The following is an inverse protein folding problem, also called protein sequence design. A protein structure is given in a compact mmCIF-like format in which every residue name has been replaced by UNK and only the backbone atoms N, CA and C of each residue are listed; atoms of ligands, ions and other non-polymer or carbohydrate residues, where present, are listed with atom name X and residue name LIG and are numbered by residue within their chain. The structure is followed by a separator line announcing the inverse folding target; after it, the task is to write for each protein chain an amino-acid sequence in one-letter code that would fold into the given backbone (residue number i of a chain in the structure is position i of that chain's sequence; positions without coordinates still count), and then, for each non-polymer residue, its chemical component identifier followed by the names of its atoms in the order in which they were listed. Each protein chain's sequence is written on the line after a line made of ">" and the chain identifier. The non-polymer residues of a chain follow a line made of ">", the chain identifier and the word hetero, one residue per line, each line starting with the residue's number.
data_IF_350791151059
#
_entry.id   IF_350791151059
#
_cell.length_a   1.000
_cell.length_b   1.000
_cell.length_c   1.000
_cell.angle_alpha   90.00
_cell.angle_beta   90.00
_cell.angle_gamma   90.00
#
_symmetry.space_group_name_H-M   'P 1'
#
loop_
_entity.id
_entity.type
_entity.pdbx_description
1 polymer ?
#
# COMPACT_ATOMS: atom_id res chain seq x y z
N UNK A 1 16.41 -19.92 -7.00
CA UNK A 1 17.11 -18.33 -6.33
C UNK A 1 15.28 -18.52 -5.72
N UNK A 2 15.52 -17.51 -4.34
CA UNK A 2 13.93 -17.64 -3.74
C UNK A 2 13.18 -16.45 -4.60
N UNK A 3 12.26 -16.33 -4.76
CA UNK A 3 11.13 -15.42 -5.41
C UNK A 3 10.99 -14.57 -4.25
N UNK A 4 11.27 -14.42 -3.29
CA UNK A 4 10.97 -13.73 -1.97
C UNK A 4 11.20 -12.42 -1.88
N UNK A 5 12.13 -11.55 -2.53
CA UNK A 5 12.09 -10.44 -2.65
C UNK A 5 11.27 -9.51 -3.95
N UNK A 6 10.22 -9.85 -4.09
CA UNK A 6 9.78 -9.81 -5.54
C UNK A 6 8.22 -9.28 -4.98
N UNK A 7 7.82 -7.90 -4.97
CA UNK A 7 6.51 -7.51 -4.68
C UNK A 7 5.45 -7.29 -5.75
N UNK A 8 4.59 -7.50 -6.18
CA UNK A 8 3.61 -7.62 -7.10
C UNK A 8 2.65 -6.88 -6.67
N UNK A 9 1.88 -5.79 -6.66
CA UNK A 9 0.98 -5.29 -5.97
C UNK A 9 0.15 -4.13 -7.04
N UNK A 10 -1.53 -4.07 -6.83
CA UNK A 10 -2.05 -3.55 -6.99
C UNK A 10 -2.63 -2.53 -5.91
N UNK A 11 -2.82 -1.12 -6.36
CA UNK A 11 -3.60 -0.23 -5.50
C UNK A 11 -4.95 0.06 -6.16
N UNK A 12 -6.13 0.62 -5.20
CA UNK A 12 -7.09 1.19 -5.37
C UNK A 12 -7.54 2.19 -4.60
N UNK A 13 -7.85 3.15 -5.15
CA UNK A 13 -9.08 4.40 -4.23
C UNK A 13 -9.99 3.90 -3.56
N UNK A 14 -10.85 3.97 -2.52
CA UNK A 14 -12.54 3.58 -2.51
C UNK A 14 -13.03 4.80 -1.67
N UNK A 15 -14.45 4.60 -1.82
CA UNK A 15 -15.33 5.68 -0.60
C UNK A 15 -15.75 4.91 0.82
N UNK A 16 -16.06 3.35 -0.01
CA UNK A 16 -16.36 2.28 1.07
C UNK A 16 -15.71 1.17 1.47
N UNK A 17 -14.49 1.26 2.44
CA UNK A 17 -13.70 0.10 3.09
C UNK A 17 -14.74 -0.94 3.97
N UNK A 18 -16.22 -0.85 4.23
CA UNK A 18 -16.46 -1.48 5.30
C UNK A 18 -17.55 -2.22 3.87
N UNK A 19 -17.74 -1.68 2.62
CA UNK A 19 -18.37 -2.67 1.64
C UNK A 19 -17.54 -3.17 1.06
N UNK A 20 -15.82 -3.20 0.78
CA UNK A 20 -14.98 -4.44 0.78
C UNK A 20 -14.63 -4.98 1.59
N UNK A 21 -14.63 -4.69 2.95
CA UNK A 21 -14.58 -5.89 4.06
C UNK A 21 -15.92 -6.26 4.07
N UNK A 22 -17.15 -6.43 3.83
CA UNK A 22 -17.81 -6.94 3.89
C UNK A 22 -18.37 -8.21 2.77
N UNK A 23 -17.19 -7.63 1.85
CA UNK A 23 -17.01 -8.63 0.79
C UNK A 23 -15.95 -9.71 0.61
N UNK A 24 -14.96 -9.27 1.63
CA UNK A 24 -14.40 -10.09 2.17
C UNK A 24 -14.49 -11.70 2.49
N UNK A 25 -15.17 -10.95 3.91
CA UNK A 25 -16.35 -12.08 4.35
C UNK A 25 -17.19 -12.86 3.55
N UNK A 26 -17.84 -11.98 2.74
CA UNK A 26 -18.37 -12.97 1.85
C UNK A 26 -17.81 -14.16 0.99
N UNK A 27 -15.92 -14.20 0.85
CA UNK A 27 -15.50 -14.49 0.11
C UNK A 27 -14.69 -15.64 0.76
N UNK A 28 -14.68 -15.52 2.44
CA UNK A 28 -14.16 -16.26 3.49
C UNK A 28 -12.83 -15.98 3.89
N UNK A 29 -12.60 -14.96 3.32
CA UNK A 29 -10.86 -14.31 3.82
C UNK A 29 -10.98 -14.14 4.81
N UNK A 30 -9.75 -14.48 5.25
CA UNK A 30 -8.93 -15.04 6.64
C UNK A 30 -8.46 -13.58 7.23
N UNK A 31 -8.67 -13.03 7.78
CA UNK A 31 -8.29 -11.89 9.01
C UNK A 31 -6.45 -12.06 9.41
N UNK A 32 -5.71 -11.90 8.81
CA UNK A 32 -4.52 -11.75 9.64
C UNK A 32 -3.48 -11.13 10.57
N UNK A 33 -4.00 -9.75 10.22
CA UNK A 33 -3.70 -8.77 11.01
C UNK A 33 -5.16 -7.83 11.50
N UNK A 34 -5.79 -7.25 12.51
CA UNK A 34 -6.53 -6.44 13.29
C UNK A 34 -6.14 -5.05 12.87
N UNK A 35 -6.87 -4.26 12.35
CA UNK A 35 -6.54 -3.05 12.64
C UNK A 35 -5.40 -2.31 13.08
N UNK A 36 -4.48 -1.73 12.92
CA UNK A 36 -3.38 -1.52 13.72
C UNK A 36 -2.84 -0.14 12.99
N UNK A 37 -2.86 0.80 13.93
CA UNK A 37 -1.69 1.99 13.15
C UNK A 37 -0.44 2.11 12.80
N UNK A 38 -0.11 1.96 11.52
CA UNK A 38 1.46 2.17 11.33
C UNK A 38 1.70 3.88 10.99
N UNK A 39 2.79 3.91 11.63
CA UNK A 39 3.65 5.29 11.31
C UNK A 39 4.57 4.80 10.60
N UNK A 40 4.91 5.27 9.82
CA UNK A 40 6.21 5.60 8.41
C UNK A 40 7.00 6.47 8.53
N UNK A 41 8.46 6.26 7.94
CA UNK A 41 9.16 7.77 8.12
C UNK A 41 9.79 7.11 6.58
N UNK A 42 9.68 7.95 5.34
CA UNK A 42 11.03 7.48 4.32
C UNK A 42 11.81 8.83 4.50
N UNK A 43 12.83 7.93 4.35
CA UNK A 43 14.32 8.96 4.25
C UNK A 43 15.05 8.79 2.70
N UNK A 44 15.63 9.86 2.12
CA UNK A 44 16.47 9.90 1.51
C UNK A 44 17.69 10.55 1.71
N UNK A 45 18.68 10.56 0.25
CA UNK A 45 19.88 11.24 0.86
C UNK A 45 19.81 13.01 0.63
N UNK A 46 20.65 13.89 0.73
CA UNK A 46 20.21 15.06 0.42
C UNK A 46 20.05 15.78 -0.80
N UNK A 47 20.86 14.82 -2.04
CA UNK A 47 20.61 15.43 -3.11
C UNK A 47 19.29 14.19 -3.91
N UNK A 48 18.31 14.21 -2.98
CA UNK A 48 17.22 13.28 -3.45
C UNK A 48 17.78 11.85 -4.31
N UNK A 49 18.79 11.52 -3.57
CA UNK A 49 19.76 10.09 -4.27
C UNK A 49 18.48 8.71 -4.68
N UNK A 50 17.68 8.75 -3.62
CA UNK A 50 16.61 7.40 -4.00
C UNK A 50 15.09 7.75 -4.83
N UNK A 51 14.70 9.52 -4.38
CA UNK A 51 13.49 9.42 -5.18
C UNK A 51 13.74 9.68 -6.61
N UNK A 52 14.84 10.61 -7.10
CA UNK A 52 15.46 10.74 -8.79
C UNK A 52 15.04 9.03 -9.09
N UNK A 53 15.37 8.23 -8.75
CA UNK A 53 15.55 7.12 -9.22
C UNK A 53 14.61 6.00 -8.83
N UNK A 54 13.38 6.71 -7.91
CA UNK A 54 12.55 5.93 -7.79
C UNK A 54 12.09 5.07 -7.11
N UNK A 55 13.43 5.04 -6.09
CA UNK A 55 13.77 4.01 -4.75
C UNK A 55 12.94 4.72 -3.76
N UNK A 56 12.64 3.71 -2.85
CA UNK A 56 12.15 4.03 -1.21
C UNK A 56 13.22 3.53 -0.17
N UNK A 57 13.12 4.27 0.64
CA UNK A 57 14.00 3.54 2.05
C UNK A 57 12.44 4.25 3.21
N UNK A 58 12.41 2.90 3.87
CA UNK A 58 11.10 3.47 4.56
C UNK A 58 11.63 2.79 6.15
N UNK A 59 11.27 3.30 7.17
CA UNK A 59 10.70 2.92 8.73
C UNK A 59 9.71 2.93 9.13
N UNK A 60 9.19 1.71 9.28
CA UNK A 60 7.96 1.45 9.60
C UNK A 60 7.98 0.95 11.17
N UNK A 61 6.38 1.76 11.90
CA UNK A 61 6.26 1.23 13.15
C UNK A 61 5.00 0.59 13.22
N UNK A 62 4.50 -0.78 13.81
CA UNK A 62 3.49 -0.92 13.92
C UNK A 62 3.70 -1.58 15.51
N UNK A 63 3.26 -3.28 15.48
CA UNK A 63 3.65 -4.12 16.20
C UNK A 63 4.89 -4.30 16.80
N UNK A 64 5.71 -4.06 15.43
CA UNK A 64 7.09 -4.12 15.32
C UNK A 64 8.01 -3.44 13.88
N UNK A 65 9.24 -2.94 14.75
CA UNK A 65 9.49 -2.20 13.90
C UNK A 65 10.22 -2.49 12.39
N UNK A 66 9.82 -2.29 11.56
CA UNK A 66 10.60 -2.87 9.79
C UNK A 66 11.76 -1.66 9.21
N UNK A 67 12.85 -2.34 8.34
CA UNK A 67 12.95 -1.52 7.78
C UNK A 67 13.20 -2.02 6.29
N UNK A 68 12.66 -0.96 5.26
CA UNK A 68 12.13 -1.84 4.32
C UNK A 68 12.86 -0.90 2.63
N UNK A 69 13.53 -1.24 1.81
CA UNK A 69 14.17 -0.84 0.57
C UNK A 69 13.19 -1.45 -0.81
N UNK A 70 12.98 -0.57 -1.32
CA UNK A 70 12.01 -0.91 -2.71
C UNK A 70 12.61 -0.01 -3.76
N UNK A 71 12.94 -0.57 -4.73
CA UNK A 71 13.82 -0.41 -5.92
C UNK A 71 12.60 0.53 -6.89
N UNK A 72 12.93 0.94 -8.39
CA UNK A 72 11.44 1.84 -8.72
C UNK A 72 10.70 0.69 -9.48
N UNK A 73 10.96 -0.46 -9.77
CA UNK A 73 10.58 -1.75 -10.68
C UNK A 73 9.57 -1.17 -11.78
N UNK A 74 8.85 -2.33 -12.22
CA UNK A 74 8.34 -2.05 -13.82
C UNK A 74 6.19 -1.72 -13.40
N UNK A 75 5.59 -0.94 -14.22
CA UNK A 75 4.64 -1.26 -14.51
C UNK A 75 3.73 -1.58 -15.44
N UNK A 76 2.82 -2.36 -15.12
CA UNK A 76 2.04 -2.85 -16.47
C UNK A 76 0.61 -3.09 -15.84
N UNK A 77 -0.39 -2.96 -16.80
CA UNK A 77 -1.89 -2.76 -16.07
C UNK A 77 -2.10 -2.85 -15.04
N UNK A 78 -1.95 -1.46 -14.40
CA UNK A 78 -2.30 -1.45 -13.58
C UNK A 78 -1.32 -1.72 -11.68
N UNK A 79 -0.85 -2.82 -12.39
CA UNK A 79 -0.21 -3.44 -11.29
C UNK A 79 1.47 -2.76 -11.25
N UNK A 80 2.19 -2.83 -9.69
CA UNK A 80 3.70 -2.53 -10.09
C UNK A 80 4.35 -3.87 -9.43
N UNK A 81 5.52 -4.18 -10.14
CA UNK A 81 6.14 -5.43 -9.69
C UNK A 81 7.45 -4.95 -9.66
N UNK A 82 8.40 -4.98 -8.16
CA UNK A 82 9.44 -4.36 -8.14
C UNK A 82 10.40 -5.09 -6.66
N UNK A 83 11.21 -5.49 -6.78
CA UNK A 83 12.06 -5.59 -5.81
C UNK A 83 12.16 -4.98 -4.23
N UNK A 84 11.67 -6.12 -3.52
CA UNK A 84 11.70 -5.45 -2.06
C UNK A 84 12.37 -6.09 -1.06
N UNK A 85 13.33 -5.55 0.29
CA UNK A 85 13.57 -6.15 1.08
C UNK A 85 13.17 -5.44 2.38
N UNK A 86 12.51 -6.22 3.05
CA UNK A 86 12.19 -5.80 3.98
C UNK A 86 12.82 -6.89 5.23
N UNK A 87 13.23 -6.31 6.59
CA UNK A 87 13.44 -6.52 7.98
C UNK A 87 13.31 -6.34 9.14
N UNK A 88 12.85 -7.52 10.21
CA UNK A 88 12.63 -6.44 11.34
C UNK A 88 13.76 -5.55 11.34
N UNK A 89 13.58 -4.39 13.02
CA UNK A 89 15.06 -3.77 13.47
C UNK A 89 14.27 -4.17 14.77
N UNK A 90 14.94 -4.24 16.08
CA UNK A 90 14.99 -4.15 17.76
C UNK A 90 14.40 -3.35 18.20
N UNK A 91 14.90 -1.70 17.78
CA UNK A 91 14.28 -0.36 17.99
C UNK A 91 14.44 0.42 17.46
N UNK A 92 12.71 1.20 16.86
CA UNK A 92 12.94 2.32 16.04
C UNK A 92 13.60 3.28 15.96
N UNK A 93 13.51 3.50 17.41
CA UNK A 93 14.37 5.24 17.39
C UNK A 93 15.66 4.90 16.99
N UNK A 94 16.38 3.67 17.44
CA UNK A 94 18.16 3.96 17.45
C UNK A 94 18.35 3.37 15.79
N UNK A 95 16.97 2.70 15.08
CA UNK A 95 17.43 2.43 13.74
C UNK A 95 17.06 3.80 12.82
N UNK A 96 16.17 4.69 13.17
CA UNK A 96 16.37 5.95 12.72
C UNK A 96 17.84 6.43 12.96
N UNK A 97 18.23 6.47 14.12
CA UNK A 97 19.56 7.21 14.48
C UNK A 97 20.57 6.98 13.99
N UNK A 98 20.63 5.55 13.00
CA UNK A 98 21.37 4.59 12.45
C UNK A 98 21.80 5.17 11.29
N UNK A 99 20.12 5.70 10.46
CA UNK A 99 20.22 6.14 9.17
C UNK A 99 20.64 7.64 9.35
N UNK A 100 20.35 8.21 10.03
CA UNK A 100 20.94 9.85 10.15
C UNK A 100 22.30 9.67 10.36
N UNK A 101 22.96 8.81 10.45
CA UNK A 101 24.10 8.71 10.80
C UNK A 101 25.18 8.50 9.81
N UNK A 102 24.24 7.66 8.53
CA UNK A 102 24.83 7.18 7.13
C UNK A 102 24.43 8.56 6.32
N UNK A 103 23.75 9.73 6.65
CA UNK A 103 23.63 10.71 6.30
C UNK A 103 22.47 10.66 5.37
N UNK A 104 21.60 9.50 5.57
CA UNK A 104 19.89 9.77 5.25
C UNK A 104 19.27 11.56 5.95
N UNK A 105 18.01 11.55 5.31
CA UNK A 105 17.63 12.55 5.94
C UNK A 105 16.14 12.06 6.08
N UNK A 106 15.19 12.39 6.81
CA UNK A 106 14.12 12.36 7.08
C UNK A 106 12.97 13.00 5.76
N UNK A 107 12.58 12.42 5.00
CA UNK A 107 11.80 12.65 3.63
C UNK A 107 10.80 13.45 4.56
N UNK A 108 9.49 12.46 4.55
CA UNK A 108 8.67 12.69 4.85
C UNK A 108 7.95 11.65 6.16
N UNK A 109 7.42 12.08 7.01
CA UNK A 109 6.48 10.87 7.85
C UNK A 109 4.97 11.31 7.86
N UNK A 110 4.26 9.68 7.40
CA UNK A 110 2.98 9.37 7.15
C UNK A 110 2.65 8.23 8.18
N UNK A 111 1.27 8.30 8.10
CA UNK A 111 0.60 7.73 9.26
C UNK A 111 -0.77 6.91 8.31
N UNK A 112 -1.05 5.70 8.48
CA UNK A 112 -2.29 5.02 8.17
C UNK A 112 -2.67 4.22 9.21
N UNK A 113 -4.12 3.72 9.16
CA UNK A 113 -4.61 2.47 10.01
C UNK A 113 -4.55 1.52 9.27
N UNK A 114 -3.74 0.24 9.16
CA UNK A 114 -3.90 -1.06 8.27
C UNK A 114 -4.93 -2.07 8.83
N UNK A 115 -5.84 -3.22 8.11
CA UNK A 115 -6.41 -4.48 8.37
C UNK A 115 -5.96 -5.19 7.36
N UNK A 116 -5.08 -6.42 7.87
CA UNK A 116 -4.84 -7.24 6.38
C UNK A 116 -5.60 -8.05 6.24
N UNK A 117 -6.24 -9.05 5.47
CA UNK A 117 -6.70 -10.25 4.96
C UNK A 117 -5.80 -11.01 4.05
N UNK A 118 -6.12 -12.39 3.90
CA UNK A 118 -5.26 -13.38 3.06
C UNK A 118 -6.68 -13.88 2.81
N UNK A 119 -6.46 -14.20 1.25
CA UNK A 119 -7.35 -14.81 0.17
C UNK A 119 -6.87 -16.12 -0.67
N UNK A 120 -7.09 -17.02 -0.63
CA UNK A 120 -6.77 -18.20 -1.25
C UNK A 120 -7.47 -17.49 -2.89
N UNK A 121 -6.53 -17.81 -3.83
CA UNK A 121 -7.39 -17.17 -5.31
C UNK A 121 -7.79 -18.62 -5.85
N UNK A 122 -7.47 -19.62 -5.45
CA UNK A 122 -7.76 -21.23 -5.61
C UNK A 122 -8.88 -21.34 -5.25
N UNK A 123 -9.07 -21.15 -3.84
CA UNK A 123 -10.63 -21.43 -3.63
C UNK A 123 -11.95 -21.36 -3.97
N UNK A 124 -11.76 -19.58 -4.82
CA UNK A 124 -12.34 -19.02 -5.57
C UNK A 124 -12.83 -19.49 -6.81
N UNK A 125 -12.18 -20.71 -7.43
CA UNK A 125 -12.14 -21.21 -8.74
C UNK A 125 -12.83 -22.28 -8.69
N UNK A 126 -13.58 -23.03 -9.94
CA UNK A 126 -14.72 -23.91 -9.95
C UNK A 126 -13.87 -25.23 -10.36
N UNK A 127 -14.34 -26.59 -9.36
CA UNK A 127 -13.50 -27.84 -9.54
C UNK A 127 -12.51 -27.85 -10.06
N UNK A 128 -12.31 -28.37 -11.28
CA UNK A 128 -11.37 -28.89 -11.77
C UNK A 128 -10.27 -28.05 -12.51
N UNK A 129 -10.21 -26.45 -11.92
CA UNK A 129 -9.45 -25.30 -12.58
C UNK A 129 -8.36 -25.31 -11.50
N UNK A 130 -8.57 -25.96 -10.03
CA UNK A 130 -7.66 -25.69 -8.85
C UNK A 130 -6.44 -25.95 -8.70
N UNK A 131 -6.29 -27.22 -9.72
CA UNK A 131 -5.45 -28.29 -10.05
C UNK A 131 -3.89 -27.56 -11.22
N UNK A 132 -4.63 -26.14 -11.84
CA UNK A 132 -3.83 -26.46 -13.73
C UNK A 132 -2.50 -25.08 -13.07
N UNK A 133 -3.16 -24.27 -12.16
CA UNK A 133 -2.17 -22.97 -11.77
C UNK A 133 -2.29 -22.78 -10.33
N UNK A 134 -0.62 -22.74 -10.02
CA UNK A 134 -0.24 -22.37 -9.09
C UNK A 134 -0.91 -21.36 -8.38
N UNK A 135 -1.89 -20.86 -7.58
CA UNK A 135 -2.58 -20.17 -7.03
C UNK A 135 -2.21 -19.76 -5.89
N UNK A 136 -1.57 -18.46 -5.10
CA UNK A 136 -0.92 -18.25 -4.10
C UNK A 136 -2.30 -17.10 -3.49
N UNK A 137 -1.58 -17.47 -2.50
CA UNK A 137 -2.52 -16.36 -1.52
C UNK A 137 -2.14 -15.45 -1.91
N UNK A 138 -3.19 -14.03 -1.88
CA UNK A 138 -2.99 -12.96 -2.36
C UNK A 138 -3.16 -12.34 -0.72
N UNK A 139 -2.52 -11.04 0.08
CA UNK A 139 -2.92 -10.04 1.04
C UNK A 139 -3.55 -8.85 0.27
N UNK A 140 -4.59 -8.79 1.27
CA UNK A 140 -5.69 -7.68 0.76
C UNK A 140 -5.24 -6.84 2.03
N UNK A 141 -5.13 -5.78 1.54
CA UNK A 141 -4.42 -4.83 2.70
C UNK A 141 -5.67 -3.47 2.75
N UNK A 142 -6.65 -3.18 3.64
CA UNK A 142 -7.54 -1.71 3.93
C UNK A 142 -7.02 -0.99 4.56
N UNK A 143 -6.32 0.21 3.92
CA UNK A 143 -5.38 1.21 4.43
C UNK A 143 -6.55 2.57 4.83
N UNK A 144 -6.58 2.82 5.65
CA UNK A 144 -7.41 4.18 6.20
C UNK A 144 -6.20 5.29 6.61
N UNK A 145 -6.06 6.49 5.61
CA UNK A 145 -5.13 7.73 5.51
C UNK A 145 -5.88 8.81 5.49
N UNK A 146 -5.32 9.85 6.55
CA UNK A 146 -5.52 10.99 6.61
C UNK A 146 -6.90 11.76 5.52
N UNK A 147 -6.44 11.54 4.30
CA UNK A 147 -6.74 11.74 2.89
C UNK A 147 -7.23 11.02 2.53
N UNK A 148 -7.86 10.09 2.93
CA UNK A 148 -8.71 8.49 2.54
C UNK A 148 -8.47 7.09 2.66
N UNK A 149 -9.71 6.58 2.02
CA UNK A 149 -9.23 5.26 2.06
C UNK A 149 -8.94 4.38 0.91
N UNK A 150 -7.85 2.61 1.18
CA UNK A 150 -7.25 2.46 -0.44
C UNK A 150 -7.44 0.52 0.23
N UNK A 151 -7.48 -0.14 -1.05
CA UNK A 151 -6.76 -1.45 -1.03
C UNK A 151 -5.80 -1.47 -1.74
N UNK A 152 -5.39 -2.23 -1.41
CA UNK A 152 -3.60 -2.67 -2.05
C UNK A 152 -4.60 -4.49 -1.96
N UNK A 153 -3.59 -4.93 -2.81
CA UNK A 153 -4.22 -6.59 -3.04
C UNK A 153 -2.49 -6.78 -3.78
N UNK A 154 -2.00 -7.36 -2.66
CA UNK A 154 -0.62 -8.44 -3.45
C UNK A 154 -0.30 -9.40 -3.77
N UNK A 155 0.04 -10.19 -4.68
CA UNK A 155 -0.48 -11.81 -4.74
C UNK A 155 1.24 -12.33 -6.31
N UNK A 156 1.07 -13.35 -6.41
CA UNK A 156 2.10 -13.98 -6.93
C UNK A 156 2.49 -13.38 -8.40
N UNK A 157 1.32 -12.58 -8.74
CA UNK A 157 1.51 -12.07 -10.37
C UNK A 157 0.40 -11.36 -10.63
N UNK A 158 0.12 -11.16 -11.67
CA UNK A 158 -0.83 -9.77 -12.34
C UNK A 158 -2.14 -10.36 -12.58
N UNK A 159 -2.41 -11.75 -12.98
CA UNK A 159 -4.03 -12.41 -12.89
C UNK A 159 -4.03 -12.84 -11.78
N UNK A 160 -3.48 -13.30 -11.18
CA UNK A 160 -4.32 -13.17 -9.42
C UNK A 160 -4.12 -11.99 -8.76
N UNK A 161 -4.21 -11.07 -9.09
CA UNK A 161 -4.07 -9.41 -8.60
C UNK A 161 -5.91 -9.22 -9.38
N UNK A 162 -5.74 -9.58 -10.41
CA UNK A 162 -6.70 -9.02 -11.10
C UNK A 162 -7.97 -9.68 -10.91
N UNK A 163 -7.82 -11.06 -10.55
CA UNK A 163 -8.95 -11.95 -10.34
C UNK A 163 -9.29 -11.34 -9.12
N UNK A 164 -9.07 -11.16 -8.28
CA UNK A 164 -9.19 -10.88 -6.58
C UNK A 164 -9.85 -9.15 -7.04
N UNK A 165 -9.18 -8.32 -7.47
CA UNK A 165 -10.03 -7.21 -7.48
C UNK A 165 -11.09 -7.45 -8.33
N UNK A 166 -11.46 -8.29 -9.56
CA UNK A 166 -12.59 -8.51 -9.87
C UNK A 166 -13.71 -8.85 -8.87
N UNK A 167 -13.21 -10.12 -7.85
CA UNK A 167 -14.08 -10.42 -6.70
C UNK A 167 -14.36 -9.23 -5.92
N UNK A 168 -13.80 -8.72 -5.67
CA UNK A 168 -13.76 -7.19 -4.78
C UNK A 168 -14.74 -6.05 -5.19
N UNK A 169 -15.59 -6.42 -6.65
CA UNK A 169 -16.10 -5.50 -7.43
C UNK A 169 -15.17 -4.06 -7.52
N UNK A 170 -13.55 -4.06 -7.87
CA UNK A 170 -12.85 -3.02 -8.08
C UNK A 170 -12.84 -2.90 -9.22
N UNK A 171 -12.55 -1.61 -10.02
CA UNK A 171 -12.41 -1.34 -11.52
C UNK A 171 -11.02 -1.56 -11.52
N UNK A 172 -10.57 -2.23 -12.32
CA UNK A 172 -8.82 -2.41 -12.70
C UNK A 172 -8.45 -1.43 -13.63
N UNK A 173 -9.31 -0.41 -14.02
CA UNK A 173 -8.77 0.81 -14.94
C UNK A 173 -8.84 2.05 -14.51
N UNK A 174 -8.94 1.91 -12.86
CA UNK A 174 -8.47 3.07 -11.78
C UNK A 174 -7.71 2.55 -11.09
N UNK A 175 -7.02 1.23 -10.89
CA UNK A 175 -5.65 0.87 -10.58
C UNK A 175 -4.76 2.13 -10.49
N UNK A 176 -4.27 2.61 -9.13
CA UNK A 176 -3.31 3.66 -9.19
C UNK A 176 -1.59 2.62 -8.89
N UNK A 177 -0.79 3.18 -9.79
CA UNK A 177 0.54 3.17 -9.99
C UNK A 177 1.59 3.85 -8.87
N UNK A 178 0.97 4.56 -7.99
CA UNK A 178 1.53 5.72 -6.98
C UNK A 178 1.93 5.74 -5.91
N UNK A 179 2.88 5.88 -5.32
CA UNK A 179 2.93 6.16 -3.89
C UNK A 179 1.98 6.87 -2.98
N UNK A 180 1.71 6.72 -1.86
CA UNK A 180 0.76 7.47 -1.00
C UNK A 180 1.21 8.90 -0.72
N UNK A 181 2.58 9.12 -0.45
CA UNK A 181 3.30 10.52 -0.85
C UNK A 181 3.04 11.21 -2.12
N UNK A 182 3.24 10.58 -3.10
CA UNK A 182 2.72 11.03 -4.39
C UNK A 182 1.52 11.76 -4.35
N UNK A 183 0.25 10.96 -3.66
CA UNK A 183 -0.79 11.16 -3.96
C UNK A 183 -1.46 12.11 -2.82
N UNK A 184 -0.59 12.32 -2.05
CA UNK A 184 -0.45 13.31 -0.65
C UNK A 184 -0.10 14.92 -1.36
N UNK A 185 0.68 14.41 -2.08
CA UNK A 185 1.61 15.91 -2.98
C UNK A 185 -0.11 16.64 -3.86
N UNK A 186 -0.41 15.56 -4.19
CA UNK A 186 -1.71 16.59 -5.19
C UNK A 186 -2.47 16.91 -4.28
N UNK A 187 -3.26 16.21 -3.38
CA UNK A 187 -3.56 16.79 -1.80
C UNK A 187 -3.11 18.07 -1.41
N UNK A 188 -1.99 18.36 -1.11
CA UNK A 188 -1.45 19.09 -0.62
C UNK A 188 -1.16 20.14 -1.57
N UNK A 189 -1.07 20.54 -3.01
CA UNK A 189 -1.38 21.43 -3.56
C UNK A 189 -2.45 21.30 -3.57
N UNK A 190 -3.34 21.33 -4.02
CA UNK A 190 -5.52 21.32 -4.26
C UNK A 190 -5.89 22.20 -2.85
N UNK A 191 -5.28 22.29 -1.57
CA UNK A 191 -5.53 22.47 -0.49
C UNK A 191 -4.75 23.45 0.38
N UNK A 192 -3.46 23.91 -0.56
CA UNK A 192 -2.28 24.47 -0.45
C UNK A 192 -2.38 25.10 1.25
N UNK A 193 -2.11 23.44 1.41
CA UNK A 193 -1.50 22.40 2.83
C UNK A 193 -0.33 23.15 3.34
N UNK A 194 -0.04 23.95 4.50
CA UNK A 194 1.25 24.12 5.11
C UNK A 194 2.37 23.53 5.88
N UNK A 195 2.12 22.15 6.29
CA UNK A 195 2.98 20.97 6.78
C UNK A 195 3.15 20.06 5.74
N UNK A 196 4.00 19.62 5.94
CA UNK A 196 5.06 17.91 4.95
C UNK A 196 4.40 16.81 5.56
N UNK A 197 4.35 16.57 6.89
CA UNK A 197 4.00 15.00 7.39
C UNK A 197 2.44 14.62 7.30
N UNK A 198 2.35 13.53 6.40
CA UNK A 198 0.63 13.11 6.09
C UNK A 198 0.44 12.07 7.60
N UNK A 199 0.09 12.99 8.46
CA UNK A 199 -0.10 12.22 9.95
C UNK A 199 -1.64 12.89 10.15
N UNK A 200 -2.65 11.57 10.62
CA UNK A 200 -3.76 12.28 11.47
C UNK A 200 -4.05 13.45 12.52
N UNK A 201 -3.26 13.47 12.73
CA UNK A 201 -2.68 15.05 13.56
C UNK A 201 -3.26 16.15 12.73
N UNK A 202 -2.08 16.43 11.53
CA UNK A 202 -1.86 17.16 10.96
C UNK A 202 -3.11 17.73 10.26
N UNK A 203 -3.97 16.30 10.14
CA UNK A 203 -5.26 16.28 9.07
C UNK A 203 -6.40 16.85 9.59
N UNK A 204 -6.48 17.48 11.09
CA UNK A 204 -7.38 16.87 12.71
C UNK A 204 -8.16 18.29 11.66
N UNK A 205 -9.24 18.29 11.33
CA UNK A 205 -10.49 19.10 10.81
C UNK A 205 -10.44 19.62 9.23
N UNK A 206 -9.51 18.84 8.82
CA UNK A 206 -9.54 18.99 7.13
C UNK A 206 -10.25 17.95 6.19
N UNK A 207 -11.02 18.31 5.33
CA UNK A 207 -12.03 17.15 4.56
C UNK A 207 -11.11 17.11 3.10
N UNK A 208 -11.02 16.15 2.83
CA UNK A 208 -10.52 16.08 1.69
C UNK A 208 -11.63 15.14 0.77
N UNK A 209 -11.85 15.82 -0.86
CA UNK A 209 -12.27 15.19 -1.33
C UNK A 209 -11.70 14.35 -2.82
N UNK A 210 -12.47 13.36 -3.28
CA UNK A 210 -11.64 12.66 -4.35
C UNK A 210 -10.71 13.19 -5.28
N UNK A 211 -11.78 14.43 -5.80
CA UNK A 211 -10.68 15.23 -6.67
C UNK A 211 -9.61 15.84 -6.33
N UNK A 212 -9.43 16.22 -5.21
CA UNK A 212 -7.96 16.62 -4.39
C UNK A 212 -7.21 15.36 -5.24
N UNK A 213 -7.28 14.47 -4.89
CA UNK A 213 -5.79 13.38 -5.23
C UNK A 213 -6.03 12.70 -6.74
N UNK A 214 -6.38 13.89 -7.25
CA UNK A 214 -6.57 13.37 -8.92
C UNK A 214 -6.79 11.50 -9.32
N UNK A 215 -7.48 11.06 -9.08
CA UNK A 215 -7.72 9.62 -8.79
C UNK A 215 -9.43 9.27 -8.57
N UNK A 216 -9.27 8.45 -9.52
CA UNK A 216 -10.84 8.01 -9.51
C UNK A 216 -11.40 6.74 -8.50
N UNK A 217 -12.60 6.77 -7.74
CA UNK A 217 -12.85 5.67 -6.98
C UNK A 217 -12.96 4.13 -7.36
N UNK A 218 -12.32 3.11 -6.85
CA UNK A 218 -12.60 2.21 -7.90
C UNK A 218 -13.94 1.15 -7.67
N UNK A 219 -14.44 1.87 -6.37
CA UNK A 219 -15.62 0.82 -5.61
C UNK A 219 -17.22 1.48 -6.60
N UNK A 220 -17.15 3.04 -7.19
CA UNK A 220 -18.23 3.18 -7.99
C UNK A 220 -19.07 2.17 -8.97
N UNK A 221 -18.53 0.81 -9.38
CA UNK A 221 -19.24 0.23 -10.52
C UNK A 221 -20.54 -0.46 -9.29
N UNK A 222 -21.75 -0.23 -9.65
CA UNK A 222 -22.49 -0.74 -9.29
C UNK A 222 -22.88 -2.36 -9.88
#
# INVERSE_FOLDING_TARGET
>A
MNNQMQEIEAKFYVLDLKRIESRLHELEARLIQARVLETNIRFDLPDSGLSSKGQVLRLRQDAEAKLTYKDAGTKAQGVINRTEIEFGVSDFEKAKLFLEALGYQKLIQYDKYRTTYILDSGSLLPGSQKQASGFHNCHIMLDELPYGNFVEIEGADIAAIHYIAQKLNLDLQTAISTGYTNLFENVHQALKLTFTDLTFANFAGIQVAPEHLRVQPADLKS
#
